data_IF_419155189241
#
_entry.id   IF_419155189241
#
_cell.length_a   1.000
_cell.length_b   1.000
_cell.length_c   1.000
_cell.angle_alpha   90.00
_cell.angle_beta   90.00
_cell.angle_gamma   90.00
#
_symmetry.space_group_name_H-M   'P 1'
#
loop_
_entity.id
_entity.type
_entity.pdbx_description
1 polymer ?
#
# COMPACT_ATOMS: atom_id res chain seq x y z
N UNK A 1 -24.04 6.65 -5.44
CA UNK A 1 -22.65 8.02 -5.77
C UNK A 1 -22.37 8.50 -4.15
N UNK A 2 -20.67 8.97 -4.19
CA UNK A 2 -20.22 9.40 -3.18
C UNK A 2 -20.21 10.67 -3.65
N UNK A 3 -19.75 11.62 -2.57
CA UNK A 3 -19.78 13.17 -2.66
C UNK A 3 -18.74 13.43 -3.68
N UNK A 4 -17.64 13.27 -4.19
CA UNK A 4 -16.63 13.10 -4.79
C UNK A 4 -16.88 12.86 -6.37
N UNK A 5 -17.83 11.98 -6.31
CA UNK A 5 -18.18 11.29 -7.63
C UNK A 5 -18.93 12.72 -8.21
N UNK A 6 -19.98 13.00 -7.88
CA UNK A 6 -20.96 14.21 -7.44
C UNK A 6 -20.29 15.07 -8.48
N UNK A 7 -18.82 15.51 -7.58
CA UNK A 7 -18.20 16.97 -7.75
C UNK A 7 -17.33 16.68 -9.06
N UNK A 8 -16.85 15.31 -9.48
CA UNK A 8 -15.99 15.29 -10.48
C UNK A 8 -16.85 15.47 -11.75
N UNK A 9 -17.80 14.90 -11.91
CA UNK A 9 -18.75 14.97 -12.84
C UNK A 9 -19.58 16.83 -13.35
N UNK A 10 -20.12 17.48 -11.90
CA UNK A 10 -20.20 18.83 -11.86
C UNK A 10 -19.44 19.52 -12.59
N UNK A 11 -17.61 19.42 -12.25
CA UNK A 11 -16.62 19.90 -12.80
C UNK A 11 -16.48 19.99 -14.36
N UNK A 12 -16.63 18.60 -14.58
CA UNK A 12 -16.99 18.05 -16.14
C UNK A 12 -18.03 18.77 -16.95
N UNK A 13 -19.09 18.88 -16.34
CA UNK A 13 -20.51 19.29 -16.99
C UNK A 13 -20.03 21.54 -17.39
N UNK A 14 -19.34 21.64 -16.12
CA UNK A 14 -18.49 22.92 -16.21
C UNK A 14 -18.24 23.13 -17.06
N UNK A 15 -17.22 22.34 -17.44
CA UNK A 15 -16.39 22.30 -18.62
C UNK A 15 -17.22 22.86 -19.99
N UNK A 16 -18.17 21.45 -20.50
CA UNK A 16 -19.26 21.63 -20.92
C UNK A 16 -20.18 23.11 -21.20
N UNK A 17 -20.00 23.78 -20.46
CA UNK A 17 -20.82 24.95 -20.61
C UNK A 17 -19.99 25.70 -21.03
N UNK A 18 -18.55 25.81 -20.64
CA UNK A 18 -17.61 26.71 -20.64
C UNK A 18 -17.10 26.62 -22.24
N UNK A 19 -17.28 25.20 -22.74
CA UNK A 19 -17.31 25.35 -24.04
C UNK A 19 -17.97 26.26 -25.07
N UNK A 20 -19.42 25.69 -24.56
CA UNK A 20 -20.58 26.13 -25.41
C UNK A 20 -20.19 27.98 -25.16
N UNK A 21 -20.48 27.98 -24.11
CA UNK A 21 -20.14 30.11 -23.92
C UNK A 21 -19.06 30.95 -25.42
N UNK A 22 -17.55 29.56 -25.05
CA UNK A 22 -16.34 30.24 -26.58
C UNK A 22 -17.03 29.81 -27.57
N UNK A 23 -18.14 28.70 -27.57
CA UNK A 23 -18.48 29.27 -29.44
C UNK A 23 -19.40 29.65 -29.43
N UNK A 24 -20.50 30.14 -28.58
CA UNK A 24 -21.27 31.15 -28.85
C UNK A 24 -20.26 32.84 -28.81
N UNK A 25 -19.51 33.33 -28.22
CA UNK A 25 -18.64 34.13 -28.04
C UNK A 25 -17.89 33.96 -29.73
N UNK A 26 -16.86 33.15 -30.09
CA UNK A 26 -16.38 32.65 -31.22
C UNK A 26 -17.39 33.50 -32.34
N UNK A 27 -19.10 33.03 -32.56
CA UNK A 27 -19.93 33.57 -33.64
C UNK A 27 -19.77 34.78 -33.27
N UNK A 28 -19.84 35.83 -32.19
CA UNK A 28 -20.40 36.90 -32.52
C UNK A 28 -18.99 37.44 -32.87
N UNK A 29 -17.92 37.07 -32.19
CA UNK A 29 -16.98 37.71 -32.89
C UNK A 29 -16.03 37.52 -34.20
N UNK A 30 -16.97 36.23 -34.75
CA UNK A 30 -16.31 36.11 -35.85
C UNK A 30 -15.29 34.93 -36.21
N UNK A 31 -14.33 35.18 -35.14
CA UNK A 31 -12.87 34.40 -34.67
C UNK A 31 -12.82 32.85 -35.81
N UNK A 32 -12.47 32.77 -36.78
CA UNK A 32 -12.83 31.78 -37.19
C UNK A 32 -11.85 30.44 -36.50
N UNK A 33 -10.47 30.70 -35.81
CA UNK A 33 -10.01 29.90 -35.19
C UNK A 33 -10.20 29.71 -33.62
N UNK A 34 -11.29 30.59 -33.35
CA UNK A 34 -11.90 30.09 -31.72
C UNK A 34 -12.82 29.59 -32.08
N UNK A 35 -13.53 29.49 -33.49
CA UNK A 35 -14.38 28.19 -33.74
C UNK A 35 -14.52 27.31 -33.67
N UNK A 36 -13.46 27.06 -34.10
CA UNK A 36 -12.73 25.64 -34.08
C UNK A 36 -12.30 25.06 -33.27
N UNK A 37 -11.51 26.10 -32.05
CA UNK A 37 -10.79 25.68 -31.37
C UNK A 37 -12.22 25.33 -29.95
N UNK A 38 -13.28 26.09 -29.89
CA UNK A 38 -14.22 25.66 -28.93
C UNK A 38 -14.95 24.28 -29.64
N UNK A 39 -14.90 23.86 -31.10
CA UNK A 39 -15.92 22.66 -31.06
C UNK A 39 -15.09 21.44 -30.79
N UNK A 40 -13.66 21.61 -30.91
CA UNK A 40 -12.95 20.53 -30.28
C UNK A 40 -13.27 20.56 -29.01
N UNK A 41 -12.72 21.47 -28.45
CA UNK A 41 -13.17 21.62 -26.69
C UNK A 41 -14.34 20.89 -25.89
N UNK A 42 -15.02 21.34 -26.72
CA UNK A 42 -17.08 20.69 -26.50
C UNK A 42 -17.25 19.50 -26.57
N UNK A 43 -16.17 18.56 -27.70
CA UNK A 43 -16.10 17.43 -28.02
C UNK A 43 -15.42 16.51 -26.95
N UNK A 44 -14.24 16.89 -26.38
CA UNK A 44 -13.02 16.96 -25.59
C UNK A 44 -14.01 16.71 -24.07
N UNK A 45 -14.35 18.10 -23.54
CA UNK A 45 -15.43 17.67 -22.43
C UNK A 45 -16.41 16.78 -22.17
N UNK A 46 -17.07 16.85 -23.51
CA UNK A 46 -18.74 15.79 -22.99
C UNK A 46 -17.98 14.37 -23.17
N UNK A 47 -16.86 13.84 -24.44
CA UNK A 47 -16.32 13.00 -23.89
C UNK A 47 -15.57 12.51 -22.75
N UNK A 48 -14.92 13.58 -21.86
CA UNK A 48 -14.56 13.52 -20.65
C UNK A 48 -15.68 12.97 -19.34
N UNK A 49 -16.81 13.73 -19.22
CA UNK A 49 -18.52 13.46 -18.82
C UNK A 49 -18.72 11.90 -19.09
N UNK A 50 -18.89 11.45 -20.56
CA UNK A 50 -19.03 10.02 -20.29
C UNK A 50 -18.43 9.27 -19.40
N UNK A 51 -16.53 9.43 -20.22
CA UNK A 51 -15.76 8.66 -19.11
C UNK A 51 -15.88 8.00 -17.97
N UNK A 52 -16.34 10.07 -17.49
CA UNK A 52 -16.09 9.61 -15.97
C UNK A 52 -17.36 8.92 -15.58
N UNK A 53 -18.72 9.38 -16.00
CA UNK A 53 -19.67 7.89 -15.99
C UNK A 53 -19.18 6.61 -15.98
N UNK A 54 -18.64 6.28 -17.21
CA UNK A 54 -18.52 4.84 -16.81
C UNK A 54 -17.14 4.45 -16.39
N UNK A 55 -16.55 5.18 -16.36
CA UNK A 55 -15.14 4.97 -14.55
C UNK A 55 -15.79 4.38 -13.32
N UNK A 56 -17.00 5.35 -13.28
CA UNK A 56 -17.42 5.43 -12.15
C UNK A 56 -17.90 3.95 -11.54
N UNK A 57 -18.88 3.63 -12.57
CA UNK A 57 -19.86 2.53 -12.90
C UNK A 57 -18.58 1.20 -12.55
N UNK A 58 -17.47 0.85 -13.75
CA UNK A 58 -16.62 0.37 -13.51
C UNK A 58 -16.10 0.16 -12.44
N UNK A 59 -15.74 1.33 -11.92
CA UNK A 59 -14.91 0.96 -10.31
C UNK A 59 -15.85 0.06 -9.54
N UNK A 60 -17.17 0.81 -9.28
CA UNK A 60 -17.71 0.19 -8.38
C UNK A 60 -18.36 -1.78 -8.60
N UNK A 61 -18.26 -1.67 -10.04
CA UNK A 61 -18.25 -2.90 -10.14
C UNK A 61 -17.51 -4.35 -9.92
N UNK A 62 -16.25 -3.53 -10.49
CA UNK A 62 -14.76 -3.84 -10.13
C UNK A 62 -14.42 -4.35 -8.94
N UNK A 63 -14.75 -3.63 -7.98
CA UNK A 63 -14.63 -3.68 -6.34
C UNK A 63 -15.63 -4.58 -5.79
N UNK A 64 -16.29 -4.55 -6.35
CA UNK A 64 -17.32 -5.82 -5.55
C UNK A 64 -17.12 -7.56 -6.03
N UNK A 65 -16.36 -7.13 -7.16
CA UNK A 65 -15.86 -8.74 -8.46
C UNK A 65 -14.43 -8.88 -7.51
N UNK A 66 -13.60 -8.03 -7.57
CA UNK A 66 -12.59 -8.11 -7.16
C UNK A 66 -12.53 -8.28 -5.48
N UNK A 67 -13.21 -7.95 -4.18
CA UNK A 67 -13.52 -8.26 -3.42
C UNK A 67 -13.93 -10.09 -3.15
N UNK A 68 -14.99 -10.23 -4.16
CA UNK A 68 -15.34 -11.50 -3.82
C UNK A 68 -14.14 -12.98 -4.28
N UNK A 69 -13.56 -12.26 -5.60
CA UNK A 69 -11.84 -13.26 -5.68
C UNK A 69 -11.20 -13.29 -3.92
N UNK A 70 -10.55 -11.48 -4.08
CA UNK A 70 -9.77 -11.76 -2.72
C UNK A 70 -10.80 -12.79 -1.14
N UNK A 71 -11.85 -12.69 -1.09
CA UNK A 71 -12.44 -13.65 -0.45
C UNK A 71 -12.17 -14.75 -0.60
N UNK A 72 -12.35 -15.78 -1.46
CA UNK A 72 -11.61 -16.88 -2.32
C UNK A 72 -10.71 -17.25 -2.26
N UNK A 73 -10.12 -16.24 -2.36
CA UNK A 73 -7.80 -16.19 -2.52
C UNK A 73 -7.96 -16.67 -0.33
N UNK A 74 -8.54 -15.64 0.57
CA UNK A 74 -8.02 -16.08 1.93
C UNK A 74 -8.85 -17.58 2.34
N UNK A 75 -10.08 -17.84 2.00
CA UNK A 75 -10.70 -19.23 2.53
C UNK A 75 -9.45 -20.08 1.77
N UNK A 76 -8.80 -20.24 0.87
CA UNK A 76 -7.97 -21.51 0.42
C UNK A 76 -6.92 -20.79 1.15
N UNK A 77 -6.61 -19.90 2.12
CA UNK A 77 -5.19 -20.22 3.11
C UNK A 77 -6.17 -20.15 4.54
N UNK A 78 -7.66 -20.56 4.26
CA UNK A 78 -8.14 -21.16 5.61
C UNK A 78 -8.70 -19.59 6.96
N UNK A 79 -8.79 -18.82 5.81
CA UNK A 79 -9.35 -17.48 6.41
C UNK A 79 -10.85 -17.06 5.96
N UNK A 80 -11.65 -16.53 6.61
CA UNK A 80 -13.09 -15.74 6.32
C UNK A 80 -12.61 -14.42 6.55
N UNK A 81 -12.84 -13.42 5.03
CA UNK A 81 -13.05 -12.30 5.33
C UNK A 81 -14.45 -11.40 5.26
N UNK A 82 -15.55 -12.69 5.33
CA UNK A 82 -16.78 -12.20 4.72
C UNK A 82 -17.53 -10.99 5.65
N UNK A 83 -16.99 -10.76 6.81
CA UNK A 83 -17.72 -9.63 7.45
C UNK A 83 -16.78 -8.25 7.43
N UNK A 84 -15.96 -8.01 6.41
CA UNK A 84 -15.16 -7.30 6.06
C UNK A 84 -16.31 -5.88 5.45
N UNK A 85 -16.27 -5.05 5.85
CA UNK A 85 -17.16 -3.93 5.07
C UNK A 85 -15.83 -2.42 5.34
N UNK A 86 -15.87 -1.63 4.08
CA UNK A 86 -16.69 -1.84 3.02
C UNK A 86 -15.82 -2.99 1.75
N UNK A 87 -16.85 -4.08 1.34
CA UNK A 87 -16.81 -4.80 0.53
C UNK A 87 -15.75 -3.98 -0.78
N UNK A 88 -14.78 -3.93 -0.55
CA UNK A 88 -13.21 -3.19 -1.69
C UNK A 88 -12.27 -4.11 -1.28
N UNK A 89 -11.60 -4.70 -2.74
CA UNK A 89 -10.34 -5.44 -2.40
C UNK A 89 -9.02 -4.63 -1.26
N UNK A 90 -9.20 -3.08 -1.42
CA UNK A 90 -8.47 -2.79 -0.48
C UNK A 90 -8.41 -3.07 1.16
N UNK A 91 -9.95 -2.99 1.61
CA UNK A 91 -10.13 -3.15 2.91
C UNK A 91 -9.88 -4.60 3.13
N UNK A 92 -10.05 -5.54 2.26
CA UNK A 92 -9.44 -6.92 2.08
C UNK A 92 -8.14 -7.31 2.57
N UNK A 93 -7.49 -6.45 1.84
CA UNK A 93 -6.12 -6.15 1.74
C UNK A 93 -5.40 -5.49 3.29
N UNK A 94 -5.95 -4.39 3.53
CA UNK A 94 -5.98 -3.85 4.59
C UNK A 94 -6.95 -4.68 6.11
N UNK A 95 -7.50 -5.35 5.99
CA UNK A 95 -8.07 -6.27 7.42
C UNK A 95 -6.32 -7.61 7.55
N UNK A 96 -6.20 -7.98 6.36
CA UNK A 96 -5.24 -9.31 6.23
C UNK A 96 -4.03 -8.76 7.01
N UNK A 97 -3.33 -7.77 6.10
CA UNK A 97 -2.31 -6.75 6.84
C UNK A 97 -2.49 -6.42 8.17
N UNK A 98 -2.94 -5.86 8.85
CA UNK A 98 -3.66 -5.69 10.19
C UNK A 98 -3.20 -6.39 10.77
N UNK A 99 -3.57 -7.84 10.42
CA UNK A 99 -4.06 -9.34 11.09
C UNK A 99 -2.07 -9.62 11.41
N UNK A 100 -1.60 -9.48 9.60
CA UNK A 100 -0.52 -10.09 10.08
C UNK A 100 0.58 -9.07 10.71
N UNK A 101 0.60 -7.22 10.82
CA UNK A 101 1.27 -6.70 11.64
C UNK A 101 0.82 -6.52 13.61
N UNK A 102 -0.16 -6.92 13.66
CA UNK A 102 -0.49 -7.03 14.94
C UNK A 102 -0.48 -8.31 15.12
N UNK A 103 -0.67 -9.37 14.73
CA UNK A 103 -0.51 -10.42 15.10
C UNK A 103 0.83 -11.19 15.24
N UNK A 104 1.74 -10.77 14.40
CA UNK A 104 2.83 -11.22 13.29
C UNK A 104 3.93 -10.41 13.80
N UNK A 105 3.90 -9.06 13.70
CA UNK A 105 5.28 -8.37 13.47
C UNK A 105 5.39 -7.73 14.46
N UNK A 106 4.43 -6.78 15.25
CA UNK A 106 4.66 -6.04 16.38
C UNK A 106 5.16 -7.29 17.67
N UNK A 107 4.86 -8.36 17.48
CA UNK A 107 4.59 -9.33 18.74
C UNK A 107 5.65 -9.83 18.56
N UNK A 108 6.37 -10.16 16.92
CA UNK A 108 8.15 -10.56 16.65
C UNK A 108 9.03 -9.27 17.15
N UNK A 109 8.73 -7.82 16.77
CA UNK A 109 9.07 -6.62 17.16
C UNK A 109 9.85 -6.65 18.18
N UNK A 110 8.83 -6.89 19.51
CA UNK A 110 9.11 -6.59 20.54
C UNK A 110 10.43 -7.88 21.44
N UNK A 111 9.84 -8.56 21.25
CA UNK A 111 10.89 -10.14 21.51
C UNK A 111 12.00 -9.76 20.45
N UNK A 112 12.49 -8.92 19.19
CA UNK A 112 13.61 -9.00 18.78
C UNK A 112 14.07 -8.12 19.03
N UNK A 113 13.70 -6.80 19.75
CA UNK A 113 14.25 -6.03 20.15
C UNK A 113 14.82 -6.42 21.97
N UNK A 114 14.02 -7.07 22.29
CA UNK A 114 14.47 -7.77 23.85
C UNK A 114 15.88 -8.48 23.41
N UNK A 115 15.67 -9.21 22.15
CA UNK A 115 16.63 -10.15 22.18
C UNK A 115 17.92 -9.37 21.54
N UNK A 116 17.93 -8.25 20.87
CA UNK A 116 19.02 -6.94 20.30
C UNK A 116 19.70 -6.81 21.85
N UNK A 117 18.99 -6.33 22.31
CA UNK A 117 19.41 -5.38 23.61
C UNK A 117 19.97 -6.20 24.34
N UNK A 118 19.61 -7.84 24.71
CA UNK A 118 20.35 -8.68 25.61
C UNK A 118 22.05 -9.11 24.81
N UNK A 119 21.78 -9.23 23.50
CA UNK A 119 23.44 -9.79 22.30
C UNK A 119 23.94 -8.40 22.50
N UNK A 120 23.30 -7.04 22.82
CA UNK A 120 24.35 -5.53 22.56
C UNK A 120 25.20 -5.80 24.24
N UNK A 121 23.96 -6.05 24.88
CA UNK A 121 24.80 -5.80 26.41
C UNK A 121 25.60 -7.09 26.08
N UNK A 122 25.87 -8.23 26.40
CA UNK A 122 26.74 -9.07 26.35
C UNK A 122 28.03 -9.07 25.09
N UNK A 123 27.64 -8.57 23.94
CA UNK A 123 28.59 -8.32 23.08
C UNK A 123 29.21 -6.55 23.94
N UNK A 124 28.57 -5.77 24.31
CA UNK A 124 29.50 -4.80 24.93
C UNK A 124 30.33 -5.06 26.31
N UNK A 125 29.60 -6.10 27.22
CA UNK A 125 30.23 -6.61 27.75
C UNK A 125 31.95 -7.84 27.45
N UNK A 126 31.75 -8.42 26.18
CA UNK A 126 33.01 -8.91 25.94
C UNK A 126 33.97 -8.14 25.02
N UNK A 127 33.44 -6.98 24.19
CA UNK A 127 34.35 -6.04 23.62
C UNK A 127 35.32 -5.42 24.72
N UNK A 128 34.37 -5.21 26.27
CA UNK A 128 34.90 -4.45 27.28
C UNK A 128 36.50 -5.54 28.08
N UNK A 129 36.35 -6.57 27.99
CA UNK A 129 37.29 -7.10 28.38
C UNK A 129 38.34 -7.90 27.60
N UNK A 130 38.85 -7.32 26.05
CA UNK A 130 39.83 -7.21 25.30
C UNK A 130 39.90 -7.93 24.03
N UNK A 131 39.16 -8.28 23.33
CA UNK A 131 39.34 -9.15 22.18
C UNK A 131 40.63 -9.78 22.08
N UNK A 132 41.69 -9.05 22.11
CA UNK A 132 42.82 -9.49 21.62
C UNK A 132 43.92 -10.64 22.50
N UNK A 133 43.55 -10.85 23.55
CA UNK A 133 43.99 -11.42 24.64
C UNK A 133 43.35 -12.79 25.01
N UNK A 134 42.47 -13.02 24.29
CA UNK A 134 41.55 -13.85 24.40
C UNK A 134 41.31 -15.15 24.02
N UNK A 135 41.33 -16.48 24.53
CA UNK A 135 41.08 -18.07 24.02
C UNK A 135 40.07 -17.98 22.68
N UNK A 136 40.54 -18.87 22.06
CA UNK A 136 39.63 -19.21 20.79
C UNK A 136 38.00 -19.09 21.61
N UNK A 137 37.80 -19.63 22.01
CA UNK A 137 35.87 -19.71 22.33
C UNK A 137 35.43 -18.25 22.64
N UNK A 138 36.05 -17.24 23.43
CA UNK A 138 35.65 -15.67 23.42
C UNK A 138 35.47 -15.38 22.14
N UNK A 139 36.55 -15.54 20.91
CA UNK A 139 36.43 -15.31 19.92
C UNK A 139 34.93 -15.62 18.78
N UNK A 140 34.78 -16.87 18.85
CA UNK A 140 33.58 -17.39 18.42
C UNK A 140 32.66 -17.09 19.02
N UNK A 141 32.32 -16.27 20.27
CA UNK A 141 31.24 -16.03 20.86
C UNK A 141 31.07 -14.19 20.46
N UNK A 142 32.38 -13.71 20.14
CA UNK A 142 32.23 -12.50 19.42
C UNK A 142 31.35 -12.12 18.03
N UNK A 143 32.22 -13.11 17.10
CA UNK A 143 31.65 -12.98 15.74
C UNK A 143 30.30 -13.62 15.57
N UNK A 144 30.06 -14.52 16.92
CA UNK A 144 28.51 -15.10 17.00
C UNK A 144 27.40 -13.59 17.52
N UNK A 145 27.86 -12.94 18.23
CA UNK A 145 27.19 -11.62 18.05
C UNK A 145 26.97 -10.87 17.28
N UNK A 146 28.02 -10.17 16.36
CA UNK A 146 28.10 -9.68 15.50
C UNK A 146 27.04 -10.20 14.33
N UNK A 147 27.07 -11.53 14.38
CA UNK A 147 26.20 -11.78 13.09
C UNK A 147 25.04 -11.72 13.23
N UNK A 148 24.33 -12.16 14.75
CA UNK A 148 23.09 -12.01 15.23
C UNK A 148 22.57 -10.32 15.36
N UNK A 149 24.03 -9.41 15.58
CA UNK A 149 23.06 -8.23 15.24
C UNK A 149 22.95 -7.51 14.17
N UNK A 150 23.81 -8.52 13.00
CA UNK A 150 23.19 -8.25 11.92
C UNK A 150 22.07 -8.34 11.13
N UNK A 151 21.76 -9.87 11.77
CA UNK A 151 20.61 -10.46 11.47
C UNK A 151 19.27 -9.93 11.86
N UNK A 152 19.44 -9.09 13.27
CA UNK A 152 18.42 -8.61 13.85
C UNK A 152 18.33 -7.06 13.36
N UNK A 153 19.05 -6.17 12.41
CA UNK A 153 18.81 -4.95 11.69
C UNK A 153 18.37 -5.75 10.60
N UNK A 154 18.31 -6.39 10.08
CA UNK A 154 18.05 -6.93 8.34
C UNK A 154 16.31 -7.15 8.81
N UNK A 155 16.30 -7.66 10.24
CA UNK A 155 14.79 -7.80 10.15
C UNK A 155 13.83 -6.73 10.82
N UNK A 156 14.46 -6.17 11.83
CA UNK A 156 13.83 -4.79 11.68
C UNK A 156 13.38 -3.74 10.25
N UNK A 157 14.67 -3.70 9.93
CA UNK A 157 14.39 -3.06 8.36
C UNK A 157 13.46 -3.96 7.65
N UNK A 158 12.80 -5.20 7.10
CA UNK A 158 11.93 -5.67 6.74
C UNK A 158 11.05 -5.71 7.44
N UNK A 159 10.56 -5.81 8.64
CA UNK A 159 9.46 -5.63 9.15
C UNK A 159 9.06 -3.75 9.12
N UNK A 160 9.79 -3.21 9.46
CA UNK A 160 9.52 -1.67 8.97
C UNK A 160 9.00 -1.26 7.70
N UNK A 161 9.76 -2.06 6.71
CA UNK A 161 9.55 -1.77 5.03
C UNK A 161 7.74 -2.53 5.07
N UNK A 162 7.38 -3.22 5.78
CA UNK A 162 5.91 -4.16 5.55
C UNK A 162 4.85 -2.67 6.13
N UNK A 163 5.39 -2.10 7.20
CA UNK A 163 4.42 -0.98 7.76
C UNK A 163 4.64 0.37 6.85
N UNK A 164 5.88 0.28 6.52
CA UNK A 164 5.57 1.37 5.60
C UNK A 164 4.54 1.44 4.39
N UNK A 165 4.61 0.03 4.32
CA UNK A 165 3.81 -0.45 2.42
C UNK A 165 2.29 -0.49 3.29
N UNK A 166 2.17 -0.85 4.49
CA UNK A 166 0.83 -0.82 4.52
C UNK A 166 0.25 0.69 4.87
N UNK A 167 1.28 1.83 5.78
CA UNK A 167 0.44 2.91 5.53
C UNK A 167 0.60 3.54 3.97
N UNK A 168 1.34 3.40 3.72
CA UNK A 168 1.07 3.98 1.81
C UNK A 168 -0.44 3.54 1.32
N UNK A 169 0.04 2.05 1.48
CA UNK A 169 -1.81 1.19 1.06
C UNK A 169 -3.17 1.95 1.56
N UNK A 170 -2.92 2.25 2.83
CA UNK A 170 -3.77 3.11 3.63
C UNK A 170 -3.98 4.20 2.75
N UNK A 171 -2.89 5.05 2.51
CA UNK A 171 -2.66 6.71 2.29
C UNK A 171 -3.64 6.36 1.09
N UNK A 172 -3.00 5.63 0.17
CA UNK A 172 -3.54 5.73 -1.50
C UNK A 172 -5.15 5.22 -1.64
N UNK A 173 -5.51 4.42 -0.33
CA UNK A 173 -7.28 4.41 0.05
C UNK A 173 -7.71 5.51 0.16
N UNK A 174 -7.36 6.33 0.65
CA UNK A 174 -7.88 7.62 1.18
C UNK A 174 -7.78 8.77 -0.26
N UNK A 175 -6.59 8.48 -0.78
CA UNK A 175 -6.52 9.38 -1.66
C UNK A 175 -7.16 9.52 -2.93
N UNK A 176 -7.64 8.18 -3.20
CA UNK A 176 -7.83 7.83 -4.95
C UNK A 176 -8.75 8.75 -5.27
N UNK A 177 -9.53 9.00 -4.57
CA UNK A 177 -11.04 9.62 -4.86
C UNK A 177 -10.37 11.35 -5.29
N UNK A 178 -9.43 11.98 -4.81
CA UNK A 178 -9.05 12.95 -5.06
C UNK A 178 -7.93 12.72 -6.54
N UNK A 179 -7.43 12.01 -6.26
CA UNK A 179 -6.41 12.03 -7.72
C UNK A 179 -7.47 11.61 -8.63
N UNK A 180 -8.02 10.45 -8.61
CA UNK A 180 -9.22 10.53 -9.85
C UNK A 180 -10.12 11.77 -10.66
N UNK A 181 -10.66 12.80 -9.14
CA UNK A 181 -11.47 13.82 -9.49
C UNK A 181 -10.08 14.81 -10.15
N UNK A 182 -9.32 15.19 -9.81
CA UNK A 182 -8.20 15.97 -10.12
C UNK A 182 -7.99 15.62 -11.28
N UNK A 183 -7.92 13.59 -11.65
CA UNK A 183 -7.39 13.53 -13.28
C UNK A 183 -8.66 13.84 -14.05
N UNK A 184 -9.73 13.91 -13.60
CA UNK A 184 -11.00 14.41 -14.69
C UNK A 184 -10.98 15.36 -14.82
N UNK A 185 -10.99 16.66 -13.96
CA UNK A 185 -10.83 17.80 -13.78
C UNK A 185 -9.94 18.03 -14.96
N UNK A 186 -8.39 17.76 -14.94
CA UNK A 186 -7.52 18.19 -15.65
C UNK A 186 -7.37 17.36 -17.06
N UNK A 187 -8.50 16.56 -17.24
CA UNK A 187 -8.69 16.28 -18.29
C UNK A 187 -9.48 16.72 -19.41
N UNK A 188 -10.40 17.48 -18.53
CA UNK A 188 -11.39 18.70 -19.24
C UNK A 188 -10.97 19.69 -20.57
N UNK A 189 -9.25 19.35 -19.83
CA UNK A 189 -9.06 20.76 -20.40
C UNK A 189 -7.78 20.22 -21.33
N UNK A 190 -7.50 20.56 -22.73
CA UNK A 190 -6.45 20.29 -23.81
C UNK A 190 -5.12 20.22 -23.07
N UNK A 191 -4.48 21.66 -22.55
CA UNK A 191 -3.25 21.90 -22.08
C UNK A 191 -2.81 20.16 -20.84
N UNK A 192 -4.01 20.13 -20.46
CA UNK A 192 -3.55 19.32 -19.11
C UNK A 192 -4.02 17.64 -19.14
N UNK A 193 -4.31 17.48 -20.73
CA UNK A 193 -4.81 16.47 -20.64
C UNK A 193 -4.60 14.96 -20.66
N UNK A 194 -3.12 15.25 -21.02
CA UNK A 194 -2.32 13.78 -20.55
C UNK A 194 -2.21 13.65 -18.49
N UNK A 195 -2.01 14.82 -18.10
CA UNK A 195 -1.94 14.61 -16.66
C UNK A 195 -2.82 14.17 -16.07
N UNK A 196 -4.29 14.65 -16.79
CA UNK A 196 -5.74 14.29 -16.39
C UNK A 196 -5.48 12.51 -16.44
N UNK A 197 -4.99 12.22 -17.69
CA UNK A 197 -5.24 10.92 -17.87
C UNK A 197 -4.21 10.01 -17.14
N UNK A 198 -3.43 10.29 -16.84
CA UNK A 198 -2.27 9.72 -15.49
C UNK A 198 -2.23 9.86 -14.70
N UNK A 199 -3.28 10.71 -13.96
CA UNK A 199 -3.96 11.11 -12.41
C UNK A 199 -4.99 9.57 -12.75
N UNK A 200 -5.86 9.66 -13.13
CA UNK A 200 -6.79 8.83 -13.07
C UNK A 200 -6.18 7.41 -13.42
N UNK A 201 -5.21 7.03 -13.97
CA UNK A 201 -4.48 6.05 -14.04
C UNK A 201 -3.99 5.33 -12.78
N UNK A 202 -3.15 6.68 -12.47
CA UNK A 202 -2.42 6.30 -11.25
C UNK A 202 -3.63 6.24 -10.05
N UNK A 203 -4.72 6.94 -9.80
CA UNK A 203 -5.72 6.40 -9.21
C UNK A 203 -6.04 5.00 -9.11
N UNK A 204 -6.13 4.44 -10.26
CA UNK A 204 -7.08 3.36 -10.37
C UNK A 204 -5.65 2.02 -10.30
N UNK A 205 -4.82 2.53 -10.55
CA UNK A 205 -3.77 1.38 -10.33
C UNK A 205 -3.21 1.42 -9.01
N UNK A 206 -3.08 2.24 -8.30
CA UNK A 206 -2.68 2.24 -6.76
C UNK A 206 -4.04 1.74 -6.20
N UNK A 207 -5.26 2.20 -6.55
CA UNK A 207 -6.33 1.58 -5.12
C UNK A 207 -7.24 0.63 -5.79
N UNK A 208 -6.31 -0.04 -7.13
CA UNK A 208 -7.34 -1.78 -7.24
C UNK A 208 -6.45 -2.74 -7.53
N UNK A 209 -5.86 -2.36 -8.58
CA UNK A 209 -4.37 -2.91 -8.64
C UNK A 209 -3.00 -3.75 -8.11
N UNK A 210 -2.77 -2.50 -7.16
CA UNK A 210 -1.85 -2.77 -6.22
C UNK A 210 -2.07 -3.22 -4.58
N UNK A 211 -3.51 -3.10 -4.20
CA UNK A 211 -3.86 -4.51 -2.96
C UNK A 211 -4.46 -5.48 -3.44
N UNK A 212 -4.70 -5.56 -5.08
CA UNK A 212 -5.38 -7.16 -5.65
C UNK A 212 -3.98 -7.70 -6.09
N UNK A 213 -2.71 -7.84 -6.26
CA UNK A 213 -1.94 -8.04 -6.84
C UNK A 213 -0.65 -7.90 -5.42
N UNK A 214 -0.88 -7.37 -5.09
CA UNK A 214 -0.57 -7.59 -2.68
C UNK A 214 -1.64 -9.04 -2.48
N UNK A 215 -2.53 -8.80 -2.60
CA UNK A 215 -3.36 -10.17 -2.14
C UNK A 215 -2.86 -11.35 -2.37
N UNK A 216 -2.17 -11.56 -3.71
CA UNK A 216 -2.28 -12.50 -4.27
C UNK A 216 -0.62 -12.56 -4.26
N UNK A 217 0.24 -11.48 -3.96
CA UNK A 217 1.24 -12.34 -3.32
C UNK A 217 1.54 -12.72 -1.68
N UNK A 218 0.68 -12.41 -1.45
CA UNK A 218 0.30 -13.26 0.24
C UNK A 218 -0.08 -14.40 0.48
N UNK A 219 -0.90 -14.63 -0.28
CA UNK A 219 -1.24 -15.43 -0.86
C UNK A 219 -0.25 -17.09 -1.15
N UNK A 220 -0.19 -16.25 -2.30
CA UNK A 220 1.25 -17.19 -3.11
C UNK A 220 2.46 -17.34 -1.73
N UNK A 221 2.67 -16.85 -1.07
CA UNK A 221 3.39 -16.38 0.05
C UNK A 221 3.56 -17.39 1.62
N UNK A 222 2.38 -17.74 1.78
CA UNK A 222 1.41 -17.69 2.84
C UNK A 222 2.13 -19.31 3.37
N UNK A 223 2.79 -18.79 4.35
CA UNK A 223 3.19 -20.25 4.98
C UNK A 223 2.60 -20.31 6.60
N UNK A 224 2.27 -20.97 7.06
CA UNK A 224 1.64 -21.19 8.76
C UNK A 224 2.69 -21.25 9.92
N UNK A 225 3.71 -21.15 9.65
CA UNK A 225 5.29 -21.52 10.34
C UNK A 225 5.13 -19.84 10.61
N UNK A 226 4.85 -18.67 10.10
CA UNK A 226 5.50 -17.08 10.48
C UNK A 226 4.25 -17.11 11.56
N UNK A 227 2.85 -17.19 11.57
CA UNK A 227 2.09 -17.02 12.58
C UNK A 227 0.73 -17.69 12.26
N UNK A 228 0.42 -18.23 13.67
CA UNK A 228 -0.93 -18.50 14.11
C UNK A 228 -2.06 -17.50 13.89
N UNK A 229 -2.45 -17.00 13.06
CA UNK A 229 -3.61 -15.88 12.36
C UNK A 229 -4.84 -16.72 13.16
N UNK A 230 -5.31 -16.12 13.82
CA UNK A 230 -6.94 -16.43 14.21
C UNK A 230 -7.75 -16.91 12.88
N UNK A 231 -8.73 -17.71 13.25
CA UNK A 231 -8.98 -18.67 11.81
C UNK A 231 -10.51 -17.67 11.36
N UNK A 232 -10.97 -16.65 12.23
CA UNK A 232 -11.93 -15.90 11.91
C UNK A 232 -11.77 -14.43 12.19
N UNK A 233 -11.92 -14.05 11.36
CA UNK A 233 -11.67 -12.49 11.12
C UNK A 233 -12.51 -12.02 11.82
N UNK A 234 -12.90 -11.03 12.39
CA UNK A 234 -13.93 -10.06 12.72
C UNK A 234 -13.37 -8.86 12.61
N UNK A 235 -13.59 -7.77 11.51
CA UNK A 235 -13.57 -6.45 11.88
C UNK A 235 -14.70 -5.54 12.77
N UNK A 236 -13.78 -5.20 13.87
CA UNK A 236 -14.27 -4.60 14.22
C UNK A 236 -14.77 -2.92 13.58
N UNK A 237 -16.18 -2.70 13.60
CA UNK A 237 -16.41 -1.69 12.38
C UNK A 237 -16.09 0.31 12.91
N UNK A 238 -15.35 -0.61 14.04
CA UNK A 238 -14.76 1.29 14.97
C UNK A 238 -13.22 1.44 14.20
N UNK A 239 -12.79 0.44 13.68
CA UNK A 239 -11.51 0.66 12.57
C UNK A 239 -10.88 1.76 12.13
N UNK A 240 -12.05 2.76 11.40
CA UNK A 240 -12.25 4.15 11.37
C UNK A 240 -11.65 5.38 12.23
N UNK A 241 -11.28 5.29 13.01
CA UNK A 241 -10.69 6.12 14.45
C UNK A 241 -10.09 5.50 15.33
N UNK A 242 -10.06 4.43 15.80
CA UNK A 242 -9.36 4.14 16.81
C UNK A 242 -7.86 3.95 16.73
N UNK A 243 -7.18 4.14 15.62
CA UNK A 243 -5.83 3.61 14.52
C UNK A 243 -4.84 4.57 14.85
N UNK A 244 -5.39 6.00 15.07
CA UNK A 244 -4.28 7.02 15.56
C UNK A 244 -3.85 6.77 16.76
N UNK A 245 -4.47 5.90 17.49
CA UNK A 245 -4.60 5.47 18.77
C UNK A 245 -3.52 4.25 19.23
N UNK A 246 -3.33 3.47 18.11
CA UNK A 246 -2.26 2.32 17.96
C UNK A 246 -1.46 2.32 17.61
N UNK A 247 -0.85 3.60 17.13
CA UNK A 247 0.45 4.35 17.67
C UNK A 247 0.62 5.10 18.37
N UNK A 248 -0.27 5.53 18.99
CA UNK A 248 -0.39 6.07 20.78
C UNK A 248 0.28 5.45 21.19
N UNK A 249 2.05 4.70 21.44
CA UNK A 249 2.30 4.53 22.49
C UNK A 249 1.94 5.14 23.89
N UNK A 250 1.00 6.04 23.95
CA UNK A 250 0.34 7.20 25.14
C UNK A 250 -0.55 5.82 25.91
N UNK A 251 -0.01 6.19 27.23
CA UNK A 251 -0.66 5.87 28.23
C UNK A 251 -1.44 4.61 29.16
N UNK A 252 -2.30 4.21 28.48
CA UNK A 252 -3.29 3.91 28.41
C UNK A 252 -3.65 2.25 28.55
N UNK A 253 -3.15 1.79 27.63
CA UNK A 253 -3.10 -0.13 27.66
C UNK A 253 -1.91 -0.15 28.39
N UNK A 254 -1.33 -0.22 29.51
CA UNK A 254 -0.72 -1.04 30.96
C UNK A 254 -1.54 -2.41 30.49
N UNK A 255 -1.41 -3.41 29.50
CA UNK A 255 -1.59 -4.87 29.61
C UNK A 255 0.14 -5.38 29.83
N UNK A 256 0.10 -5.42 31.14
CA UNK A 256 1.03 -6.44 31.69
C UNK A 256 1.13 -7.55 30.60
N UNK A 257 2.00 -7.68 29.42
CA UNK A 257 1.91 -9.02 28.60
C UNK A 257 2.90 -10.06 29.67
N UNK A 258 1.99 -10.71 30.01
CA UNK A 258 1.80 -11.85 31.43
C UNK A 258 3.32 -12.26 30.78
N UNK A 259 4.52 -11.96 31.99
CA UNK A 259 5.54 -12.51 31.61
C UNK A 259 5.87 -14.06 31.33
N UNK A 260 5.12 -14.43 31.30
CA UNK A 260 4.95 -15.88 30.81
C UNK A 260 4.64 -16.15 29.38
N UNK A 261 4.31 -15.00 28.55
CA UNK A 261 3.99 -15.30 27.31
C UNK A 261 5.39 -14.06 26.50
N UNK A 262 6.23 -13.47 27.00
CA UNK A 262 7.47 -12.69 27.06
C UNK A 262 8.66 -13.79 27.32
N UNK A 263 8.39 -14.88 28.33
CA UNK A 263 9.06 -15.78 28.39
C UNK A 263 9.26 -16.88 27.35
N UNK A 264 7.98 -17.20 26.86
CA UNK A 264 7.30 -18.38 25.78
C UNK A 264 7.71 -17.96 24.42
N UNK A 265 7.76 -16.59 24.38
CA UNK A 265 8.52 -16.25 22.99
C UNK A 265 9.99 -16.01 23.29
N UNK A 266 10.53 -16.04 23.73
CA UNK A 266 11.57 -15.36 23.77
C UNK A 266 12.47 -17.01 23.90
N UNK A 267 11.76 -18.23 24.69
CA UNK A 267 12.60 -19.43 24.48
C UNK A 267 12.28 -20.30 22.35
N UNK A 268 11.01 -19.06 22.07
CA UNK A 268 10.60 -19.83 20.62
C UNK A 268 11.70 -18.76 19.84
N UNK A 269 11.84 -17.88 20.09
CA UNK A 269 12.68 -17.21 19.14
C UNK A 269 14.51 -17.42 19.04
N UNK A 270 14.79 -18.11 20.66
CA UNK A 270 16.18 -18.27 21.06
C UNK A 270 16.02 -19.74 19.96
N UNK A 271 15.00 -20.98 20.00
CA UNK A 271 15.20 -21.85 19.27
C UNK A 271 14.88 -21.73 17.86
N UNK A 272 14.39 -20.81 17.23
CA UNK A 272 14.32 -20.48 16.05
C UNK A 272 15.74 -20.18 15.27
N UNK A 273 16.58 -19.37 16.52
CA UNK A 273 17.64 -19.01 15.92
C UNK A 273 19.19 -19.80 16.00
N UNK A 274 18.88 -21.21 16.67
CA UNK A 274 19.51 -22.16 17.15
C UNK A 274 19.43 -23.29 15.67
N UNK A 275 18.57 -23.15 15.40
CA UNK A 275 17.78 -23.91 14.38
C UNK A 275 18.12 -23.57 13.06
N UNK A 276 19.53 -23.57 12.16
CA UNK A 276 19.51 -22.43 10.69
C UNK A 276 18.20 -23.10 9.63
N UNK A 277 17.99 -24.14 9.84
CA UNK A 277 17.10 -24.71 8.78
C UNK A 277 15.76 -23.56 8.68
N UNK A 278 15.12 -23.56 10.18
CA UNK A 278 13.84 -22.74 10.30
C UNK A 278 14.10 -21.31 10.78
N UNK A 279 15.52 -20.60 10.82
CA UNK A 279 15.58 -19.47 10.75
C UNK A 279 15.57 -19.11 8.89
N UNK A 280 16.14 -19.98 8.33
CA UNK A 280 16.83 -19.56 6.58
C UNK A 280 15.53 -19.52 5.93
N UNK A 281 14.05 -20.58 6.72
CA UNK A 281 12.74 -20.39 5.80
C UNK A 281 11.71 -19.18 6.63
N UNK A 282 12.14 -19.05 8.05
CA UNK A 282 11.91 -17.76 8.36
C UNK A 282 11.76 -16.33 7.77
N UNK A 283 13.01 -16.42 7.56
CA UNK A 283 13.81 -15.00 6.95
C UNK A 283 13.44 -14.73 5.73
N UNK A 284 13.22 -16.35 4.43
CA UNK A 284 12.68 -16.15 3.47
C UNK A 284 11.10 -15.79 3.62
N UNK A 285 10.43 -16.09 3.96
CA UNK A 285 9.15 -15.76 3.88
C UNK A 285 8.52 -15.02 4.40
N UNK A 286 9.24 -14.19 5.77
CA UNK A 286 9.15 -12.64 5.79
C UNK A 286 10.11 -11.84 4.78
N UNK A 287 10.57 -12.34 4.20
CA UNK A 287 11.48 -11.25 2.89
C UNK A 287 10.74 -11.45 1.71
N UNK A 288 9.87 -12.31 1.79
CA UNK A 288 8.69 -12.60 0.47
C UNK A 288 7.42 -11.80 0.77
N UNK A 289 6.80 -12.07 1.82
CA UNK A 289 5.84 -11.27 2.14
C UNK A 289 5.93 -9.37 2.66
N UNK A 290 6.96 -9.48 2.99
CA UNK A 290 7.53 -7.74 3.36
C UNK A 290 8.40 -7.09 2.54
N UNK A 291 8.30 -7.85 1.46
CA UNK A 291 9.14 -6.82 0.52
C UNK A 291 9.26 -7.56 -0.87
N UNK A 292 9.59 -8.98 -1.54
CA UNK A 292 9.01 -8.86 -2.65
C UNK A 292 7.34 -8.72 -3.30
N UNK A 293 6.86 -9.43 -2.32
CA UNK A 293 5.58 -9.22 -3.12
C UNK A 293 4.82 -7.78 -2.45
N UNK A 294 5.28 -6.72 -2.21
CA UNK A 294 4.78 -5.29 -2.29
C UNK A 294 5.68 -5.10 -3.70
N UNK A 295 6.74 -5.39 -4.04
CA UNK A 295 7.91 -5.00 -5.22
C UNK A 295 7.14 -5.13 -6.36
N UNK A 296 6.60 -6.67 -5.96
CA UNK A 296 5.98 -7.16 -7.45
C UNK A 296 4.37 -6.36 -7.66
N UNK A 297 4.07 -6.52 -6.27
CA UNK A 297 2.37 -5.67 -6.63
C UNK A 297 2.74 -4.17 -7.09
N UNK A 298 3.83 -3.46 -7.01
CA UNK A 298 4.34 -1.89 -7.37
C UNK A 298 4.64 -1.93 -8.78
N UNK A 299 5.44 -2.83 -8.95
CA UNK A 299 5.58 -2.96 -10.65
C UNK A 299 4.41 -3.26 -11.05
N UNK A 300 3.33 -4.00 -10.85
CA UNK A 300 2.02 -4.61 -11.49
C UNK A 300 1.32 -3.02 -11.67
N UNK A 301 1.37 -2.39 -10.85
CA UNK A 301 0.33 -0.86 -10.55
C UNK A 301 1.05 -0.81 -11.51
N UNK A 302 2.70 -0.07 -11.62
CA UNK A 302 2.87 0.89 -12.41
C UNK A 302 2.96 0.52 -13.97
N UNK A 303 2.90 -0.96 -14.03
CA UNK A 303 2.82 -0.89 -15.81
C UNK A 303 1.94 -0.74 -16.16
N UNK A 304 0.63 -1.52 -15.45
CA UNK A 304 -0.92 -1.14 -15.33
C UNK A 304 -0.77 0.23 -15.55
N UNK A 305 -0.37 1.82 -14.66
CA UNK A 305 -0.71 3.23 -14.72
C UNK A 305 0.39 3.39 -15.80
N UNK A 306 1.38 2.71 -16.59
CA UNK A 306 1.48 3.22 -18.06
C UNK A 306 0.77 2.73 -19.28
N UNK A 307 0.85 1.88 -19.10
CA UNK A 307 -0.32 1.14 -20.59
C UNK A 307 -1.69 1.85 -20.13
N UNK A 308 -2.50 1.88 -18.97
CA UNK A 308 -3.58 2.64 -19.16
C UNK A 308 -3.34 4.22 -19.57
N UNK A 309 -2.69 4.73 -19.17
CA UNK A 309 -2.38 6.37 -19.58
C UNK A 309 -2.15 6.32 -21.01
N UNK A 310 -1.78 5.23 -21.63
CA UNK A 310 -1.77 5.28 -23.28
C UNK A 310 -2.95 4.97 -23.42
N UNK A 311 -4.02 3.92 -23.14
CA UNK A 311 -4.97 3.57 -23.88
C UNK A 311 -6.21 4.82 -23.56
N UNK A 312 -5.86 5.86 -22.41
CA UNK A 312 -6.36 7.01 -22.01
C UNK A 312 -6.21 8.30 -23.19
N UNK A 313 -5.50 8.35 -23.89
CA UNK A 313 -4.90 9.03 -24.57
C UNK A 313 -3.56 10.08 -23.98
N UNK A 314 -3.51 9.92 -22.95
CA UNK A 314 -2.05 10.82 -22.41
C UNK A 314 -0.61 9.74 -22.93
N UNK A 315 0.28 11.06 -23.36
CA UNK A 315 1.54 10.73 -23.43
C UNK A 315 2.33 11.27 -22.12
N UNK A 316 3.34 10.24 -21.67
CA UNK A 316 4.11 10.62 -20.24
C UNK A 316 4.86 11.55 -20.72
N UNK A 317 5.53 11.15 -22.42
CA UNK A 317 6.52 11.95 -22.35
C UNK A 317 6.21 14.07 -22.53
N UNK A 318 4.41 14.14 -22.75
CA UNK A 318 4.43 15.28 -22.75
C UNK A 318 3.91 16.18 -21.14
N UNK A 319 3.76 14.73 -20.03
CA UNK A 319 3.66 15.72 -19.02
C UNK A 319 5.02 15.71 -18.44
N UNK A 320 6.38 15.28 -18.68
CA UNK A 320 7.35 15.88 -18.13
C UNK A 320 7.41 17.26 -18.95
N UNK A 321 7.37 16.99 -19.93
CA UNK A 321 7.28 18.37 -20.83
C UNK A 321 6.85 19.29 -20.86
N UNK A 322 5.65 19.50 -19.89
CA UNK A 322 4.56 20.69 -19.74
C UNK A 322 5.47 21.11 -18.03
N UNK A 323 5.76 20.33 -16.87
CA UNK A 323 6.21 20.59 -16.17
C UNK A 323 7.79 21.77 -16.06
N UNK A 324 8.48 21.38 -17.10
CA UNK A 324 9.63 22.20 -17.50
C UNK A 324 9.33 23.33 -18.29
N UNK A 325 8.30 23.80 -18.91
CA UNK A 325 7.49 24.96 -19.20
C UNK A 325 7.05 25.79 -18.52
N UNK A 326 6.93 24.86 -17.10
CA UNK A 326 5.97 26.14 -16.27
C UNK A 326 6.94 26.59 -15.01
N UNK A 327 7.93 26.03 -15.10
CA UNK A 327 9.28 26.27 -14.41
C UNK A 327 10.57 27.09 -14.89
#
# INVERSE_FOLDING_TARGET
MDEYQVVAITFALIGVIIGIILYQLSKIFNLGGLKRYSEIFIWEAGVTVLLALFLFVMIDRLNNFLFDISQEMFKTIGRDISGVNPKTPMAAARVVLNELINSCYLRTYGALLMVQALFESVGMSIASVGAENTNLPTASLAFGTIYISDLLKIMFFLVWSSMAMFKLMVFFSAYYPFLIMLGIILRAFEPTKSLGAYLISLGIGLYVVLPMSYNIGIVLNYNDLLCSLPKKIQSDDTLGMGYANAFDIGENSRSFVAVSSVISMFVSIFLLITNPSTLVSFIYSIMALSFIAPLIAFIFALSFVNISTTALGGRISEVGRGLFRLV
#
